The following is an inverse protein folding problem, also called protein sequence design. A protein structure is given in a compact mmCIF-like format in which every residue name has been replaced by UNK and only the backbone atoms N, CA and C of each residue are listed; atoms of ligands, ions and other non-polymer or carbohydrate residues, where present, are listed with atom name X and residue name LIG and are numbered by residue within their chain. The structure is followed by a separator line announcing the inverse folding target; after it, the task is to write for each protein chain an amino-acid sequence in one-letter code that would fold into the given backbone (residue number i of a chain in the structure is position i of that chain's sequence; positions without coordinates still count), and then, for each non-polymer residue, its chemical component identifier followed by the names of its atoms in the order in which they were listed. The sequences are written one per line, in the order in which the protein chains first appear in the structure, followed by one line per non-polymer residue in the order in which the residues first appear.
data_IF_622744854391
#
_entry.id   IF_622744854391
#
_cell.length_a   1.000
_cell.length_b   1.000
_cell.length_c   1.000
_cell.angle_alpha   90.00
_cell.angle_beta   90.00
_cell.angle_gamma   90.00
#
_symmetry.space_group_name_H-M   'P 1'
#
loop_
_entity.id
_entity.type
_entity.pdbx_description
1 polymer ?
#
# COMPACT_ATOMS: atom_id res chain seq x y z
N UNK A 1 1.02 12.01 -7.61
CA UNK A 1 1.69 11.89 -6.77
C UNK A 1 3.14 11.00 -7.60
N UNK A 2 4.02 11.03 -6.90
CA UNK A 2 5.58 9.94 -7.20
C UNK A 2 5.46 9.22 -6.29
N UNK A 3 5.67 8.12 -7.24
CA UNK A 3 6.68 6.92 -6.74
C UNK A 3 7.53 6.71 -6.68
N UNK A 4 8.72 6.12 -5.95
CA UNK A 4 9.63 5.65 -5.97
C UNK A 4 10.24 4.45 -5.61
N UNK A 5 10.33 3.68 -6.63
CA UNK A 5 10.34 2.24 -6.28
C UNK A 5 12.42 1.68 -6.17
N UNK A 6 12.37 1.01 -5.39
CA UNK A 6 14.13 0.42 -5.34
C UNK A 6 14.00 -0.86 -5.48
N UNK A 7 15.02 -1.31 -6.45
CA UNK A 7 15.56 -2.63 -6.41
C UNK A 7 16.28 -3.42 -6.23
N UNK A 8 17.43 -4.25 -5.74
CA UNK A 8 18.50 -4.81 -5.77
C UNK A 8 18.20 -6.35 -6.90
N UNK A 9 19.88 -6.63 -7.26
CA UNK A 9 19.99 -8.19 -7.42
C UNK A 9 19.58 -8.98 -6.76
N UNK A 10 20.44 -10.25 -6.51
CA UNK A 10 20.23 -11.27 -5.76
C UNK A 10 20.70 -12.02 -4.85
N UNK A 11 22.21 -10.78 -4.73
CA UNK A 11 23.39 -11.11 -4.00
C UNK A 11 23.11 -10.64 -2.51
N UNK A 12 23.40 -11.63 -1.80
CA UNK A 12 23.62 -11.85 -0.43
C UNK A 12 21.68 -11.87 0.42
N UNK A 13 21.59 -11.78 1.74
CA UNK A 13 20.04 -11.93 1.78
C UNK A 13 18.93 -11.42 1.68
N UNK A 14 17.92 -11.96 1.62
CA UNK A 14 16.56 -11.01 1.10
C UNK A 14 16.44 -9.59 1.89
N UNK A 15 16.39 -9.61 3.58
CA UNK A 15 16.57 -8.89 4.22
C UNK A 15 17.07 -7.79 3.83
N UNK A 16 18.22 -8.06 4.03
CA UNK A 16 19.18 -6.80 3.31
C UNK A 16 19.40 -6.07 2.58
N UNK A 17 18.03 -7.12 1.09
CA UNK A 17 18.12 -6.27 -0.17
C UNK A 17 17.00 -5.53 0.38
N UNK A 18 15.74 -5.99 0.69
CA UNK A 18 14.77 -5.14 0.85
C UNK A 18 15.45 -3.99 1.69
N UNK A 19 15.82 -3.73 3.05
CA UNK A 19 16.55 -2.56 3.31
C UNK A 19 17.41 -1.54 2.36
N UNK A 20 17.62 -2.61 2.00
CA UNK A 20 19.08 -1.72 0.81
C UNK A 20 18.45 -0.90 -0.49
N UNK A 21 16.88 -1.40 -1.20
CA UNK A 21 16.29 -1.17 -1.62
C UNK A 21 15.42 0.27 -1.21
N UNK A 22 15.32 -0.06 -0.40
CA UNK A 22 13.98 1.02 0.53
C UNK A 22 15.15 2.30 0.83
N UNK A 23 16.04 1.86 1.30
CA UNK A 23 17.21 2.79 2.11
C UNK A 23 17.28 3.52 0.15
N UNK A 24 18.06 3.27 -0.74
CA UNK A 24 18.03 3.86 -2.01
C UNK A 24 16.90 4.86 -1.95
N UNK A 25 15.38 4.19 -2.91
CA UNK A 25 14.15 5.01 -3.14
C UNK A 25 14.43 6.19 -1.95
N UNK A 26 14.49 6.09 -0.82
CA UNK A 26 14.60 7.00 0.29
C UNK A 26 15.47 7.83 0.09
N UNK A 27 16.75 7.92 -0.27
CA UNK A 27 17.77 8.71 -0.74
C UNK A 27 17.26 9.39 -2.01
N UNK A 28 16.36 9.21 -2.62
CA UNK A 28 15.93 9.78 -3.82
C UNK A 28 15.06 10.62 -3.24
N UNK A 29 14.32 10.10 -3.20
CA UNK A 29 13.02 11.20 -2.33
C UNK A 29 13.79 12.39 -1.58
N UNK A 30 14.80 11.91 -0.65
CA UNK A 30 15.50 13.12 -0.05
C UNK A 30 16.14 13.91 -0.64
N UNK A 31 16.37 13.56 -1.87
CA UNK A 31 17.11 14.63 -2.89
C UNK A 31 16.10 15.54 -3.52
N UNK A 32 15.03 14.58 -4.00
CA UNK A 32 13.65 15.37 -4.70
C UNK A 32 13.00 16.74 -3.61
N UNK A 33 12.84 16.17 -2.79
CA UNK A 33 12.66 17.01 -1.46
C UNK A 33 13.34 18.53 -0.92
N UNK A 34 14.78 18.08 -1.25
CA UNK A 34 15.89 18.81 -0.98
C UNK A 34 16.22 20.35 -2.42
N UNK A 35 16.34 19.26 -3.09
CA UNK A 35 16.93 20.48 -4.11
C UNK A 35 15.60 20.59 -4.88
N UNK A 36 14.55 20.50 -5.01
CA UNK A 36 13.27 20.62 -5.69
C UNK A 36 12.01 21.20 -5.12
N UNK A 37 12.40 21.08 -3.85
CA UNK A 37 11.06 21.56 -2.93
C UNK A 37 9.65 20.48 -3.37
N UNK A 38 9.80 19.54 -3.78
CA UNK A 38 8.57 18.67 -3.75
C UNK A 38 8.11 17.99 -2.27
N UNK A 39 6.92 18.64 -1.41
CA UNK A 39 6.65 18.00 -0.49
C UNK A 39 6.30 16.87 -0.54
N UNK A 40 6.73 15.90 1.03
CA UNK A 40 6.94 14.65 1.32
C UNK A 40 5.46 13.94 0.92
N UNK A 41 4.45 14.96 1.47
CA UNK A 41 3.45 13.88 0.81
C UNK A 41 2.18 13.53 -0.39
N UNK A 42 3.59 14.00 -1.57
CA UNK A 42 3.70 13.62 -3.02
C UNK A 42 4.33 12.21 -2.76
N UNK A 43 5.37 11.55 -1.98
CA UNK A 43 6.39 11.17 -2.22
C UNK A 43 5.70 10.20 -2.40
N UNK A 44 6.00 8.74 -2.27
CA UNK A 44 5.93 7.39 -1.77
C UNK A 44 7.00 6.58 -2.48
N UNK A 45 8.04 5.82 -1.19
CA UNK A 45 8.91 5.19 -1.06
C UNK A 45 8.68 3.73 -1.10
N UNK A 46 9.22 2.44 -1.92
CA UNK A 46 8.84 1.46 -1.38
C UNK A 46 10.43 0.41 -2.04
N UNK A 47 10.59 -0.29 -1.11
CA UNK A 47 11.95 -1.14 -1.13
C UNK A 47 11.61 -2.80 -1.98
N UNK A 48 11.43 -3.21 -3.04
CA UNK A 48 11.10 -4.34 -3.70
C UNK A 48 12.41 -5.40 -3.60
N UNK A 49 13.75 -5.21 -2.64
CA UNK A 49 14.61 -5.91 -2.94
C UNK A 49 14.96 -7.21 -4.22
N UNK A 50 15.29 -7.87 -4.18
CA UNK A 50 15.20 -8.59 -5.18
C UNK A 50 14.05 -9.69 -5.96
N UNK A 51 13.10 -8.97 -5.61
CA UNK A 51 11.61 -10.13 -5.74
C UNK A 51 11.20 -9.76 -7.70
N UNK A 52 11.66 -8.21 -7.75
CA UNK A 52 11.62 -8.10 -9.40
C UNK A 52 12.50 -8.05 -10.64
N UNK A 53 13.27 -8.97 -10.90
CA UNK A 53 14.34 -8.60 -11.59
C UNK A 53 13.89 -8.61 -13.07
N UNK A 54 14.61 -7.69 -13.32
CA UNK A 54 14.55 -7.44 -14.98
C UNK A 54 15.37 -8.18 -15.85
N UNK A 55 16.89 -8.82 -15.42
CA UNK A 55 17.25 -9.18 -16.50
C UNK A 55 18.30 -10.77 -15.15
N UNK A 56 19.04 -11.44 -16.04
CA UNK A 56 19.19 -12.56 -15.23
C UNK A 56 20.72 -11.85 -14.28
N UNK A 57 20.05 -12.39 -12.91
CA UNK A 57 20.89 -12.18 -11.95
C UNK A 57 22.27 -13.12 -12.03
N UNK A 58 22.56 -14.12 -12.74
CA UNK A 58 23.30 -15.52 -12.81
C UNK A 58 24.91 -14.45 -13.98
N UNK A 59 24.61 -13.35 -14.52
CA UNK A 59 25.20 -12.69 -15.29
C UNK A 59 25.99 -11.28 -14.64
N UNK A 60 26.96 -10.45 -14.68
CA UNK A 60 27.38 -9.52 -13.72
C UNK A 60 26.50 -8.17 -14.41
N UNK A 61 26.02 -8.09 -15.99
CA UNK A 61 25.58 -7.59 -16.60
C UNK A 61 24.14 -7.22 -16.26
N UNK A 62 23.46 -8.36 -16.19
CA UNK A 62 21.84 -8.75 -15.37
C UNK A 62 21.88 -8.67 -14.21
N UNK A 63 22.78 -8.36 -12.82
CA UNK A 63 22.71 -8.01 -11.95
C UNK A 63 23.34 -6.49 -12.35
N UNK A 64 23.88 -5.40 -13.05
CA UNK A 64 23.75 -4.24 -12.96
C UNK A 64 22.40 -3.93 -13.32
N UNK A 65 21.52 -4.34 -14.43
CA UNK A 65 20.35 -3.77 -14.68
C UNK A 65 19.69 -3.89 -13.34
N UNK A 66 19.28 -4.87 -12.76
CA UNK A 66 18.76 -5.25 -11.57
C UNK A 66 18.84 -4.12 -10.69
N UNK A 67 20.06 -3.71 -10.31
CA UNK A 67 20.07 -2.40 -9.35
C UNK A 67 19.54 -1.27 -9.43
N UNK A 68 18.64 -1.06 -9.64
CA UNK A 68 17.99 0.20 -9.85
C UNK A 68 16.77 0.66 -8.94
N UNK A 69 16.75 2.18 -9.84
CA UNK A 69 15.66 2.75 -8.85
C UNK A 69 14.53 3.18 -9.67
N UNK A 70 13.33 2.68 -9.64
CA UNK A 70 12.11 3.52 -10.44
C UNK A 70 11.32 4.58 -10.04
N UNK A 71 11.14 5.56 -11.22
CA UNK A 71 10.12 6.85 -10.48
C UNK A 71 8.89 6.65 -11.70
N UNK A 72 7.59 6.62 -10.54
CA UNK A 72 6.15 6.94 -11.89
C UNK A 72 5.68 8.00 -10.84
N UNK A 73 5.78 8.93 -11.93
CA UNK A 73 4.95 10.23 -11.67
C UNK A 73 3.28 9.99 -12.47
N UNK A 74 2.40 9.98 -11.45
CA UNK A 74 0.95 9.55 -11.91
C UNK A 74 0.38 11.30 -11.67
N UNK A 75 -0.58 11.94 -12.61
CA UNK A 75 -1.28 12.99 -12.11
C UNK A 75 -2.27 12.81 -11.33
N UNK A 76 -2.55 11.63 -11.09
CA UNK A 76 -3.68 11.60 -10.40
C UNK A 76 -3.61 11.00 -9.01
N UNK A 77 -3.63 11.82 -7.92
CA UNK A 77 -3.88 11.48 -6.34
C UNK A 77 -5.32 10.43 -6.41
N UNK A 78 -5.10 9.21 -6.83
CA UNK A 78 -5.52 7.94 -6.78
C UNK A 78 -5.43 7.91 -5.07
N UNK A 79 -6.15 8.29 -4.04
CA UNK A 79 -6.58 7.48 -3.07
C UNK A 79 -7.07 6.12 -3.38
N UNK A 80 -5.79 5.34 -3.05
CA UNK A 80 -6.06 3.53 -3.09
C UNK A 80 -7.03 3.62 -1.74
N UNK A 81 -7.96 4.14 -0.94
CA UNK A 81 -8.82 3.88 -0.16
C UNK A 81 -9.26 2.67 -0.58
N UNK A 82 -9.59 2.01 0.02
CA UNK A 82 -10.16 0.28 -0.63
C UNK A 82 -9.57 -0.18 -2.10
N UNK A 83 -8.83 -1.18 -0.85
CA UNK A 83 -8.58 -2.45 -1.77
C UNK A 83 -8.79 -3.65 -0.45
N UNK A 84 -9.03 -3.62 0.50
CA UNK A 84 -9.37 -4.45 1.36
C UNK A 84 -10.60 -5.16 1.40
N UNK A 85 -10.70 -6.20 0.93
CA UNK A 85 -12.35 -7.05 0.29
C UNK A 85 -12.99 -7.02 1.50
N UNK A 86 -13.24 -6.43 3.01
CA UNK A 86 -14.21 -7.14 3.96
C UNK A 86 -14.11 -5.56 5.13
N UNK A 87 -13.78 -4.75 4.58
CA UNK A 87 -14.41 -3.60 5.54
C UNK A 87 -16.19 -3.45 4.95
N UNK A 88 -16.75 -4.73 5.81
CA UNK A 88 -18.09 -4.72 6.06
C UNK A 88 -18.66 -3.19 6.72
N UNK A 89 -19.05 -2.60 5.88
CA UNK A 89 -18.79 -0.94 6.40
C UNK A 89 -20.08 -0.94 7.84
N UNK A 90 -19.78 -1.19 9.18
CA UNK A 90 -20.86 -0.58 10.10
C UNK A 90 -22.02 -0.27 9.98
N UNK A 91 -22.08 0.73 8.72
CA UNK A 91 -23.40 1.56 8.58
C UNK A 91 -24.38 0.53 7.68
N UNK A 92 -23.81 -0.19 7.28
CA UNK A 92 -24.55 -1.32 6.45
C UNK A 92 -25.15 -2.13 7.68
N UNK A 93 -24.12 -2.61 9.08
CA UNK A 93 -25.18 -3.34 9.74
C UNK A 93 -26.31 -2.40 10.33
N UNK A 94 -26.16 -1.61 11.00
CA UNK A 94 -27.23 -0.74 11.35
C UNK A 94 -28.98 -0.76 10.42
N UNK A 95 -27.75 -0.66 9.06
CA UNK A 95 -29.44 -0.39 7.63
C UNK A 95 -29.59 -1.78 7.61
N UNK A 96 -29.52 -2.75 8.05
CA UNK A 96 -29.85 -4.07 7.75
C UNK A 96 -30.65 -4.70 8.86
N UNK A 97 -30.18 -4.38 10.23
CA UNK A 97 -30.83 -4.34 12.05
C UNK A 97 -32.04 -3.50 11.68
N UNK A 98 -31.79 -2.42 11.12
CA UNK A 98 -33.30 -1.50 11.37
C UNK A 98 -34.11 -1.92 10.24
N UNK A 99 -33.92 -2.58 9.64
CA UNK A 99 -34.76 -3.18 8.41
C UNK A 99 -35.37 -4.82 8.82
N UNK A 100 -34.79 -5.63 9.82
CA UNK A 100 -34.99 -7.14 9.78
C UNK A 100 -36.42 -7.06 11.16
N UNK A 101 -36.62 -5.94 11.34
CA UNK A 101 -37.70 -6.15 12.74
C UNK A 101 -38.93 -5.10 13.04
N UNK A 102 -39.94 -5.48 11.81
CA UNK A 102 -41.31 -4.89 12.62
C UNK A 102 -42.13 -6.96 12.50
N UNK A 103 -41.91 -7.39 13.26
CA UNK A 103 -42.78 -8.98 13.67
C UNK A 103 -43.06 -8.29 15.07
N UNK A 104 -43.67 -7.73 15.21
CA UNK A 104 -44.54 -6.88 16.71
C UNK A 104 -44.52 -7.68 17.51
N UNK A 105 -43.77 -7.66 18.68
CA UNK A 105 -44.31 -7.48 20.03
C UNK A 105 -45.90 -7.31 20.25
N UNK A 106 -47.00 -8.53 20.51
CA UNK A 106 -48.07 -8.49 20.63
C UNK A 106 -48.50 -9.71 21.49
N UNK A 107 -49.06 -9.48 22.54
CA UNK A 107 -49.45 -8.74 23.19
C UNK A 107 -49.13 -9.19 24.92
N UNK A 108 -49.26 -7.40 25.42
CA UNK A 108 -49.75 -7.23 26.31
C UNK A 108 -51.20 -7.18 27.03
N UNK A 109 -51.47 -8.13 27.62
CA UNK A 109 -52.62 -7.61 28.48
C UNK A 109 -52.07 -8.29 29.92
N UNK A 110 -52.41 -7.50 30.92
CA UNK A 110 -53.22 -7.69 32.30
C UNK A 110 -53.82 -8.67 32.55
N UNK A 111 -54.05 -9.31 33.97
CA UNK A 111 -54.67 -9.13 35.18
C UNK A 111 -54.43 -10.42 36.25
N UNK A 112 -54.20 -9.64 37.49
CA UNK A 112 -54.38 -10.78 38.83
C UNK A 112 -55.11 -11.70 38.99
N UNK A 113 -55.38 -12.51 39.87
CA UNK A 113 -55.71 -12.14 41.28
C UNK A 113 -54.28 -12.12 42.41
#
# INVERSE_FOLDING_TARGET
IVYIEGFTDSTGTFERNKDLSLKRAEAARDYLMKEHGISSGRIHTIGHGPDFPVADNRTAAGRALNRRVEMIVSPDFIQKKSSDPLILNDSLKEKIESKLVPAKRSKLRKTKP
#
